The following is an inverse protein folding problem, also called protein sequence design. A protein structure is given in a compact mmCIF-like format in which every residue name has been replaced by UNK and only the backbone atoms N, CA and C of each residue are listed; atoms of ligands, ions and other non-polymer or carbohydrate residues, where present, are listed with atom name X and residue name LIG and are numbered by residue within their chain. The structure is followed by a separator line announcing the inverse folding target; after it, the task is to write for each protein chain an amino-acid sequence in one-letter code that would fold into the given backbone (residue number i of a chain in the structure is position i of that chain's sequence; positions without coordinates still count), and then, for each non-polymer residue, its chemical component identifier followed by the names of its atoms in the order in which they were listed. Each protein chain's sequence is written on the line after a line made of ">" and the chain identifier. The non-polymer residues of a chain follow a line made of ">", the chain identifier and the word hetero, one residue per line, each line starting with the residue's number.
data_IF_840960507022
#
_entry.id   IF_840960507022
#
_cell.length_a   1.000
_cell.length_b   1.000
_cell.length_c   1.000
_cell.angle_alpha   90.00
_cell.angle_beta   90.00
_cell.angle_gamma   90.00
#
_symmetry.space_group_name_H-M   'P 1'
#
loop_
_entity.id
_entity.type
_entity.pdbx_description
1 polymer ?
#
# COMPACT_ATOMS: atom_id res chain seq x y z
N UNK A 1 -62.59 0.28 -123.42
CA UNK A 1 -62.81 -0.86 -122.34
C UNK A 1 -61.12 -0.76 -121.83
N UNK A 2 -60.38 -1.34 -122.54
CA UNK A 2 -58.83 -1.74 -121.82
C UNK A 2 -58.13 -0.68 -121.06
N UNK A 3 -58.25 0.61 -121.25
CA UNK A 3 -57.79 1.72 -120.56
C UNK A 3 -58.35 2.03 -119.48
N UNK A 4 -59.56 1.79 -118.99
CA UNK A 4 -60.24 2.19 -118.15
C UNK A 4 -60.25 0.94 -116.97
N UNK A 5 -59.86 -0.20 -117.33
CA UNK A 5 -59.42 -1.06 -116.34
C UNK A 5 -58.19 -0.98 -116.06
N UNK A 6 -56.74 -0.39 -116.96
CA UNK A 6 -55.68 -0.55 -116.52
C UNK A 6 -55.92 0.45 -115.35
N UNK A 7 -56.57 1.79 -115.58
CA UNK A 7 -56.26 2.77 -114.67
C UNK A 7 -57.04 2.29 -112.98
N UNK A 8 -58.02 1.74 -113.25
CA UNK A 8 -58.63 1.02 -112.26
C UNK A 8 -58.09 0.23 -111.02
N UNK A 9 -57.44 -1.10 -112.56
CA UNK A 9 -56.14 -1.90 -111.10
C UNK A 9 -54.78 -0.84 -110.68
N UNK A 10 -54.10 0.38 -111.07
CA UNK A 10 -53.49 0.73 -110.78
C UNK A 10 -54.16 1.73 -109.21
N UNK A 11 -55.09 2.20 -109.68
CA UNK A 11 -55.50 2.39 -108.23
C UNK A 11 -55.99 1.88 -107.35
N UNK A 12 -56.42 0.23 -107.41
CA UNK A 12 -56.56 -0.52 -106.49
C UNK A 12 -55.45 -1.20 -106.29
N UNK A 13 -53.92 -1.33 -106.82
CA UNK A 13 -52.90 -1.42 -106.31
C UNK A 13 -52.55 -0.60 -105.30
N UNK A 14 -52.54 0.72 -105.38
CA UNK A 14 -52.14 2.11 -104.69
C UNK A 14 -53.26 1.68 -103.47
N UNK A 15 -54.52 1.55 -103.33
CA UNK A 15 -55.33 1.74 -102.56
C UNK A 15 -54.34 0.04 -101.49
N UNK A 16 -54.23 -0.91 -102.12
CA UNK A 16 -53.94 -2.01 -101.35
C UNK A 16 -52.14 -1.90 -100.84
N UNK A 17 -51.61 -0.87 -101.34
CA UNK A 17 -49.99 -0.58 -100.85
C UNK A 17 -50.43 0.73 -99.57
N UNK A 18 -51.56 1.30 -99.66
CA UNK A 18 -51.49 2.38 -98.78
C UNK A 18 -52.51 1.27 -97.38
N UNK A 19 -52.93 0.55 -97.10
CA UNK A 19 -53.87 -0.72 -96.60
C UNK A 19 -52.60 -0.99 -95.96
N UNK A 20 -51.90 -1.77 -96.84
CA UNK A 20 -50.10 -2.18 -95.92
C UNK A 20 -49.45 -1.33 -95.32
N UNK A 21 -49.33 -0.20 -95.75
CA UNK A 21 -48.29 0.73 -95.13
C UNK A 21 -49.21 1.05 -93.73
N UNK A 22 -50.09 1.51 -93.70
CA UNK A 22 -51.10 1.65 -92.43
C UNK A 22 -51.23 0.24 -91.04
N UNK A 23 -50.88 -0.97 -91.93
CA UNK A 23 -51.27 -2.12 -91.30
C UNK A 23 -49.62 -2.21 -90.42
N UNK A 24 -48.74 -2.30 -91.45
CA UNK A 24 -47.11 -1.87 -90.73
C UNK A 24 -46.85 -0.98 -89.93
N UNK A 25 -47.67 0.53 -89.82
CA UNK A 25 -48.16 1.23 -89.02
C UNK A 25 -48.26 1.20 -87.90
N UNK A 26 -49.47 0.83 -87.82
CA UNK A 26 -50.38 -0.09 -86.79
C UNK A 26 -49.50 -1.05 -86.17
N UNK A 27 -49.07 -2.31 -86.29
CA UNK A 27 -47.70 -2.78 -85.94
C UNK A 27 -46.58 -2.39 -85.41
N UNK A 28 -46.26 -0.91 -85.95
CA UNK A 28 -44.98 -0.72 -85.36
C UNK A 28 -45.70 -0.12 -83.88
N UNK A 29 -46.31 0.58 -83.66
CA UNK A 29 -47.39 1.30 -82.70
C UNK A 29 -48.27 0.53 -81.77
N UNK A 30 -47.75 -0.99 -82.29
CA UNK A 30 -48.28 -2.27 -80.94
C UNK A 30 -46.95 -2.66 -80.29
N UNK A 31 -45.71 -2.92 -80.53
CA UNK A 31 -44.43 -3.26 -80.69
C UNK A 31 -44.14 -1.92 -79.41
N UNK A 32 -44.46 -0.44 -79.87
CA UNK A 32 -43.52 0.50 -79.39
C UNK A 32 -44.78 0.86 -78.03
N UNK A 33 -46.20 0.08 -77.81
CA UNK A 33 -46.70 -0.02 -77.06
C UNK A 33 -46.69 -0.94 -75.90
N UNK A 34 -46.27 -2.39 -76.10
CA UNK A 34 -45.91 -3.43 -75.46
C UNK A 34 -44.27 -2.98 -74.55
N UNK A 35 -43.33 -2.67 -75.54
CA UNK A 35 -42.12 -2.31 -74.75
C UNK A 35 -42.57 -0.79 -74.02
N UNK A 36 -43.28 -0.16 -74.14
CA UNK A 36 -43.50 1.10 -73.09
C UNK A 36 -44.15 0.36 -71.72
N UNK A 37 -45.13 -0.49 -72.20
CA UNK A 37 -46.08 -1.21 -71.26
C UNK A 37 -45.04 -2.17 -70.04
N UNK A 38 -44.10 -2.64 -70.82
CA UNK A 38 -43.01 -3.66 -70.08
C UNK A 38 -41.23 -2.77 -69.42
N UNK A 39 -41.26 -1.65 -69.98
CA UNK A 39 -40.15 -0.67 -69.06
C UNK A 39 -41.29 -0.15 -68.05
N UNK A 40 -42.36 0.31 -67.73
CA UNK A 40 -43.35 1.07 -66.99
C UNK A 40 -43.29 0.13 -65.76
N UNK A 41 -43.97 -1.43 -65.99
CA UNK A 41 -43.75 -2.40 -64.99
C UNK A 41 -42.53 -2.73 -64.56
N UNK A 42 -41.28 -2.33 -65.35
CA UNK A 42 -39.77 -2.76 -64.81
C UNK A 42 -39.54 -1.38 -63.89
N UNK A 43 -39.79 -0.07 -64.38
CA UNK A 43 -39.33 0.91 -63.50
C UNK A 43 -40.37 1.31 -62.12
N UNK A 44 -41.75 0.56 -62.18
CA UNK A 44 -42.55 0.12 -61.05
C UNK A 44 -42.05 -0.51 -60.20
N UNK A 45 -41.39 -1.53 -60.68
CA UNK A 45 -40.92 -2.76 -59.91
C UNK A 45 -39.65 -2.22 -58.90
N UNK A 46 -38.53 -1.41 -59.67
CA UNK A 46 -37.77 -0.72 -59.17
C UNK A 46 -37.64 0.22 -58.10
N UNK A 47 -39.10 1.30 -58.48
CA UNK A 47 -39.38 2.51 -57.63
C UNK A 47 -40.00 1.59 -55.92
N UNK A 48 -40.59 0.67 -56.14
CA UNK A 48 -41.30 0.26 -55.16
C UNK A 48 -39.77 -0.93 -54.15
N UNK A 49 -38.57 -1.15 -54.52
CA UNK A 49 -37.58 -1.84 -54.10
C UNK A 49 -37.13 -0.40 -53.48
N UNK A 50 -36.73 0.65 -53.63
CA UNK A 50 -36.23 1.75 -53.25
C UNK A 50 -36.96 2.43 -52.28
N UNK A 51 -38.11 2.34 -52.33
CA UNK A 51 -39.35 2.45 -51.37
C UNK A 51 -39.06 1.37 -50.00
N UNK A 52 -39.02 0.35 -49.91
CA UNK A 52 -38.59 -0.40 -48.94
C UNK A 52 -37.65 -0.25 -48.37
N UNK A 53 -36.45 0.24 -48.86
CA UNK A 53 -35.09 -0.08 -48.39
C UNK A 53 -35.84 0.91 -48.06
N UNK A 54 -35.62 2.61 -48.28
CA UNK A 54 -36.00 3.95 -47.73
C UNK A 54 -36.52 3.26 -46.59
N UNK A 55 -37.76 2.95 -46.13
CA UNK A 55 -38.38 2.83 -44.98
C UNK A 55 -37.43 2.16 -43.90
N UNK A 56 -36.85 1.15 -44.61
CA UNK A 56 -35.97 0.10 -43.58
C UNK A 56 -34.59 0.99 -42.70
N UNK A 57 -34.10 2.31 -44.20
CA UNK A 57 -32.86 2.83 -43.48
C UNK A 57 -33.57 4.14 -42.54
N UNK A 58 -35.21 4.30 -42.27
CA UNK A 58 -36.15 5.17 -41.73
C UNK A 58 -36.21 4.66 -40.44
N UNK A 59 -36.38 2.98 -40.40
CA UNK A 59 -36.86 2.52 -39.32
C UNK A 59 -35.51 2.65 -38.32
N UNK A 60 -34.56 2.39 -39.08
CA UNK A 60 -32.89 2.24 -38.55
C UNK A 60 -32.32 3.22 -38.05
N UNK A 61 -32.77 4.49 -38.65
CA UNK A 61 -32.22 6.05 -38.12
C UNK A 61 -32.85 6.51 -36.72
N UNK A 62 -34.26 6.13 -36.71
CA UNK A 62 -35.06 5.99 -35.37
C UNK A 62 -34.53 5.30 -34.45
N UNK A 63 -34.34 4.00 -34.53
CA UNK A 63 -33.61 3.01 -33.53
C UNK A 63 -32.33 3.68 -32.91
N UNK A 64 -31.51 3.39 -34.08
CA UNK A 64 -29.87 4.65 -33.68
C UNK A 64 -30.12 5.47 -33.11
N UNK A 65 -31.04 7.10 -33.25
CA UNK A 65 -31.04 7.99 -32.89
C UNK A 65 -31.68 7.80 -30.88
N UNK A 66 -32.61 7.15 -30.59
CA UNK A 66 -33.22 6.44 -29.28
C UNK A 66 -31.83 5.84 -28.45
N UNK A 67 -30.73 4.88 -29.29
CA UNK A 67 -29.83 4.27 -28.79
C UNK A 67 -28.86 5.49 -28.38
N UNK A 68 -28.43 6.55 -29.23
CA UNK A 68 -28.03 7.44 -28.86
C UNK A 68 -28.45 8.52 -27.60
N UNK A 69 -29.27 8.69 -27.47
CA UNK A 69 -30.21 9.35 -26.53
C UNK A 69 -29.96 8.45 -25.36
N UNK A 70 -30.06 6.96 -25.13
CA UNK A 70 -30.03 6.17 -24.25
C UNK A 70 -28.62 6.59 -23.85
N UNK A 71 -27.42 6.59 -25.03
CA UNK A 71 -26.21 6.33 -24.22
C UNK A 71 -25.76 7.75 -23.67
N UNK A 72 -26.02 8.68 -24.23
CA UNK A 72 -25.99 9.85 -23.49
C UNK A 72 -26.69 10.14 -22.21
N UNK A 73 -27.35 9.82 -21.98
CA UNK A 73 -28.42 9.43 -20.54
C UNK A 73 -27.25 8.84 -19.58
N UNK A 74 -26.97 7.61 -19.88
CA UNK A 74 -25.66 6.95 -18.98
C UNK A 74 -24.63 7.25 -19.00
N UNK A 75 -24.29 7.59 -19.71
CA UNK A 75 -22.84 8.45 -19.57
C UNK A 75 -22.87 9.65 -18.70
N UNK A 76 -23.86 10.86 -18.68
CA UNK A 76 -24.14 11.56 -17.86
C UNK A 76 -24.32 11.32 -16.55
N UNK A 77 -25.43 10.19 -16.07
CA UNK A 77 -25.57 9.41 -14.81
C UNK A 77 -24.29 8.68 -14.35
N UNK A 78 -23.02 7.98 -15.26
CA UNK A 78 -21.79 8.04 -14.68
C UNK A 78 -20.90 9.16 -14.38
N UNK A 79 -21.38 10.05 -15.22
CA UNK A 79 -20.63 11.53 -14.98
C UNK A 79 -20.79 12.26 -13.47
N UNK A 80 -21.74 11.89 -13.09
CA UNK A 80 -22.52 12.51 -12.03
C UNK A 80 -22.45 11.95 -10.79
N UNK A 81 -22.15 10.47 -10.50
CA UNK A 81 -21.54 9.72 -10.00
C UNK A 81 -19.95 9.60 -9.79
N UNK A 82 -19.41 9.63 -10.62
CA UNK A 82 -17.80 10.00 -10.34
C UNK A 82 -17.41 11.32 -9.97
N UNK A 83 -18.36 12.29 -10.38
CA UNK A 83 -18.30 13.83 -9.40
C UNK A 83 -19.10 13.39 -8.09
N UNK A 84 -19.81 12.90 -7.56
CA UNK A 84 -20.31 12.42 -6.29
C UNK A 84 -18.94 11.64 -5.50
N UNK A 85 -18.06 10.77 -6.13
CA UNK A 85 -17.26 10.43 -5.15
C UNK A 85 -16.22 10.70 -5.07
N UNK A 86 -15.81 12.08 -5.92
CA UNK A 86 -14.41 12.65 -6.17
C UNK A 86 -14.71 13.59 -4.89
N UNK A 87 -15.83 14.05 -4.74
CA UNK A 87 -16.31 15.00 -3.48
C UNK A 87 -16.43 14.45 -2.21
N UNK A 88 -17.15 12.96 -1.88
CA UNK A 88 -16.83 12.25 -0.67
C UNK A 88 -15.63 12.39 -0.44
N UNK A 89 -14.29 11.54 -1.45
CA UNK A 89 -13.06 11.41 -1.23
C UNK A 89 -12.10 13.28 -0.84
N UNK A 90 -13.01 13.73 -1.23
CA UNK A 90 -11.91 15.24 -1.03
C UNK A 90 -12.43 15.40 0.48
N UNK A 91 -14.03 15.42 0.74
CA UNK A 91 -14.11 15.39 2.65
C UNK A 91 -13.20 14.66 3.64
N UNK A 92 -13.16 13.23 3.04
CA UNK A 92 -12.62 12.35 3.60
C UNK A 92 -10.89 12.57 3.38
N UNK A 93 -10.30 13.40 2.86
CA UNK A 93 -9.35 13.86 3.20
C UNK A 93 -9.64 15.10 3.52
N UNK A 94 -9.99 15.36 3.71
CA UNK A 94 -9.87 17.16 4.75
C UNK A 94 -10.18 16.43 6.25
N UNK A 95 -10.46 15.86 6.30
CA UNK A 95 -10.76 15.08 7.24
C UNK A 95 -9.99 14.26 8.48
N UNK A 96 -9.51 13.45 7.28
CA UNK A 96 -7.85 13.15 7.87
C UNK A 96 -6.61 13.84 8.19
N UNK A 97 -6.64 15.04 7.42
CA UNK A 97 -5.84 15.63 7.74
C UNK A 97 -5.95 16.98 8.85
N UNK A 98 -7.35 16.90 9.44
CA UNK A 98 -7.48 17.69 10.72
C UNK A 98 -7.17 16.96 11.53
N UNK A 99 -7.32 15.47 11.73
CA UNK A 99 -7.17 14.33 12.82
C UNK A 99 -5.49 14.40 13.02
N UNK A 100 -4.89 14.38 11.21
CA UNK A 100 -2.98 14.44 11.49
C UNK A 100 -2.98 15.55 12.22
N UNK A 101 -3.41 16.31 12.13
CA UNK A 101 -2.92 17.92 12.61
C UNK A 101 -3.33 17.80 14.29
N UNK A 102 -4.11 17.35 14.65
CA UNK A 102 -4.77 17.14 16.27
C UNK A 102 -3.45 16.03 16.91
N UNK A 103 -2.86 15.15 15.94
CA UNK A 103 -2.02 14.14 16.45
C UNK A 103 -0.69 14.66 16.79
N UNK A 104 -0.17 15.47 16.01
CA UNK A 104 0.95 16.17 15.51
C UNK A 104 0.53 17.71 16.63
N UNK A 105 -0.07 18.12 17.42
CA UNK A 105 0.00 18.82 18.28
C UNK A 105 -0.47 18.44 19.68
N UNK A 106 -0.95 16.94 19.89
CA UNK A 106 -0.64 15.74 20.89
C UNK A 106 0.90 15.64 20.88
N UNK A 107 1.21 14.95 19.74
CA UNK A 107 2.99 14.68 19.80
C UNK A 107 3.82 15.62 20.54
N UNK A 108 3.27 16.81 20.06
CA UNK A 108 4.60 17.83 20.39
C UNK A 108 4.22 17.75 21.86
N UNK A 109 3.12 18.01 22.77
CA UNK A 109 3.30 18.18 24.07
C UNK A 109 3.50 16.83 24.71
N UNK A 110 2.88 15.82 24.66
CA UNK A 110 4.08 14.21 24.58
C UNK A 110 5.68 14.20 24.52
N UNK A 111 6.07 15.25 23.79
CA UNK A 111 7.59 15.31 23.85
C UNK A 111 8.30 16.05 24.87
N UNK A 112 7.63 17.32 25.25
CA UNK A 112 7.74 18.31 26.00
C UNK A 112 7.62 17.74 27.09
N UNK A 113 6.46 16.77 27.80
CA UNK A 113 6.34 16.12 28.97
C UNK A 113 7.41 15.24 28.97
N UNK A 114 7.76 14.35 28.33
CA UNK A 114 9.09 13.24 28.34
C UNK A 114 9.98 13.87 28.61
N UNK A 115 10.74 15.47 27.81
CA UNK A 115 11.81 16.26 28.33
C UNK A 115 11.60 16.26 29.62
N UNK A 116 10.50 17.03 30.42
CA UNK A 116 10.26 17.74 31.41
C UNK A 116 10.63 16.31 32.35
N UNK A 117 10.08 15.54 32.57
CA UNK A 117 10.65 13.91 32.91
C UNK A 117 11.79 13.45 33.14
N UNK A 118 11.89 14.16 31.90
CA UNK A 118 13.92 13.58 31.68
C UNK A 118 15.01 14.39 32.72
N UNK A 119 14.32 15.78 32.24
CA UNK A 119 15.36 16.04 33.64
C UNK A 119 15.04 16.33 34.93
N UNK A 120 13.86 15.72 35.42
CA UNK A 120 13.25 15.60 36.64
C UNK A 120 14.03 14.17 37.38
N UNK A 121 13.58 13.29 36.42
CA UNK A 121 14.43 11.65 36.51
C UNK A 121 16.68 12.26 36.85
N UNK A 122 16.66 13.24 36.18
CA UNK A 122 18.37 13.61 35.98
C UNK A 122 18.37 14.03 37.57
N UNK A 123 17.48 15.16 37.81
CA UNK A 123 18.11 16.23 39.17
C UNK A 123 17.63 14.99 40.26
N UNK A 124 16.70 13.93 40.43
CA UNK A 124 16.80 12.97 41.44
C UNK A 124 17.95 12.26 41.32
N UNK A 125 18.56 11.82 40.65
CA UNK A 125 19.59 11.11 40.31
C UNK A 125 20.79 11.52 40.92
N UNK A 126 20.97 13.38 40.59
CA UNK A 126 22.37 13.93 41.17
C UNK A 126 22.15 13.91 42.78
N UNK A 127 20.59 14.57 43.09
CA UNK A 127 20.87 14.50 44.59
C UNK A 127 20.37 12.93 45.41
N UNK A 128 20.13 11.80 45.07
CA UNK A 128 20.44 10.78 45.28
C UNK A 128 21.48 10.42 45.30
N UNK A 129 23.09 10.55 44.34
CA UNK A 129 24.29 10.60 44.21
C UNK A 129 24.89 11.58 45.62
N UNK A 130 24.07 12.83 45.70
CA UNK A 130 24.88 13.72 47.03
C UNK A 130 24.76 13.47 48.53
N UNK A 131 22.99 12.12 48.49
CA UNK A 131 22.66 12.02 49.21
C UNK A 131 23.95 10.48 49.89
N UNK A 132 24.22 10.08 48.98
CA UNK A 132 25.29 8.56 48.69
C UNK A 132 26.28 9.24 49.49
N UNK A 133 26.97 10.45 48.93
CA UNK A 133 28.53 10.90 49.79
C UNK A 133 28.30 11.58 50.86
N UNK A 134 27.09 11.88 51.14
CA UNK A 134 26.93 12.59 52.59
C UNK A 134 26.55 11.87 53.38
N UNK A 135 26.28 10.23 53.33
CA UNK A 135 26.26 8.84 54.52
C UNK A 135 27.68 8.13 54.09
N UNK A 136 28.33 8.62 53.44
CA UNK A 136 29.83 8.17 53.72
C UNK A 136 30.96 9.33 54.59
N UNK A 137 30.36 10.40 54.76
CA UNK A 137 31.55 10.75 55.09
C UNK A 137 30.85 10.98 56.49
N UNK A 138 29.58 10.24 57.04
CA UNK A 138 29.44 10.40 58.92
C UNK A 138 29.95 9.56 59.57
N UNK A 139 30.36 8.66 59.09
CA UNK A 139 31.15 7.03 59.30
C UNK A 139 32.28 7.24 60.01
N UNK A 140 32.95 8.69 60.76
CA UNK A 140 34.33 8.57 60.77
C UNK A 140 33.85 8.25 62.74
N UNK A 141 34.12 7.26 62.89
CA UNK A 141 34.50 6.53 64.22
C UNK A 141 35.81 6.20 64.64
N UNK A 142 36.79 6.71 64.42
CA UNK A 142 37.99 6.00 64.68
C UNK A 142 37.71 5.05 66.16
N UNK A 143 37.68 3.79 66.25
CA UNK A 143 38.34 2.97 67.30
C UNK A 143 39.68 2.43 67.19
N UNK A 144 40.54 2.78 68.53
CA UNK A 144 41.73 2.11 68.47
C UNK A 144 41.44 0.98 69.00
N UNK A 145 42.90 0.09 67.99
CA UNK A 145 42.56 -1.52 68.64
C UNK A 145 43.51 -2.39 68.27
N UNK A 146 44.69 -2.53 67.78
CA UNK A 146 45.57 -3.68 68.08
C UNK A 146 46.05 -4.61 66.30
N UNK A 147 47.39 -4.58 66.31
CA UNK A 147 48.18 -5.15 65.34
C UNK A 147 47.90 -6.31 65.54
N UNK A 148 47.27 -7.19 64.41
CA UNK A 148 47.84 -8.61 63.99
C UNK A 148 48.06 -8.46 62.60
N UNK A 149 48.85 -8.87 61.64
CA UNK A 149 49.13 -8.65 60.64
C UNK A 149 48.38 -10.34 59.81
N UNK A 150 47.36 -9.70 58.85
CA UNK A 150 46.83 -10.29 58.06
C UNK A 150 46.66 -9.52 56.97
N UNK A 151 46.59 -9.67 55.44
CA UNK A 151 46.62 -9.19 54.66
C UNK A 151 45.28 -9.00 54.58
N UNK A 152 44.94 -7.79 53.93
CA UNK A 152 43.31 -6.88 53.47
C UNK A 152 42.82 -7.85 52.47
N UNK A 153 42.11 -8.89 52.22
CA UNK A 153 41.55 -9.24 51.58
C UNK A 153 40.52 -7.86 51.00
N UNK A 154 40.90 -7.23 49.93
CA UNK A 154 40.35 -6.05 49.46
C UNK A 154 38.71 -6.86 48.92
N UNK A 155 37.82 -6.74 49.94
CA UNK A 155 36.67 -7.07 49.42
C UNK A 155 35.80 -6.60 48.13
N UNK A 156 35.72 -6.97 46.90
CA UNK A 156 35.29 -6.35 45.78
C UNK A 156 33.95 -7.42 45.45
N UNK A 157 33.05 -7.39 45.24
CA UNK A 157 31.38 -7.99 45.18
C UNK A 157 31.68 -10.07 45.69
N UNK A 158 30.57 -9.95 46.39
CA UNK A 158 30.48 -10.93 46.76
C UNK A 158 29.59 -11.83 45.68
N UNK A 159 29.94 -13.21 44.78
CA UNK A 159 29.98 -13.69 44.10
C UNK A 159 28.43 -14.25 44.37
N UNK A 160 27.87 -13.86 45.57
CA UNK A 160 26.39 -14.41 45.45
C UNK A 160 25.27 -13.27 45.59
N UNK A 161 25.72 -11.83 45.74
CA UNK A 161 25.31 -10.55 45.20
C UNK A 161 24.86 -10.59 44.02
N UNK A 162 26.28 -10.62 43.21
CA UNK A 162 26.11 -10.67 41.47
C UNK A 162 24.91 -11.76 41.00
N UNK A 163 25.25 -12.86 41.50
CA UNK A 163 24.28 -13.86 40.82
C UNK A 163 22.78 -13.36 41.32
N UNK A 164 22.33 -12.75 42.50
CA UNK A 164 21.10 -12.39 43.04
C UNK A 164 20.72 -11.51 41.89
N UNK A 165 21.46 -10.63 41.93
CA UNK A 165 21.32 -9.36 41.01
C UNK A 165 21.00 -9.94 39.62
N UNK A 166 21.81 -10.83 38.64
CA UNK A 166 21.61 -11.49 37.82
C UNK A 166 20.40 -12.17 37.25
N UNK A 167 20.07 -12.93 38.71
CA UNK A 167 18.98 -13.30 38.35
C UNK A 167 17.67 -12.63 38.58
N UNK A 168 17.88 -11.92 39.70
CA UNK A 168 16.80 -10.90 39.89
C UNK A 168 16.32 -9.94 38.87
N UNK A 169 16.96 -9.78 37.44
CA UNK A 169 17.63 -9.41 36.25
C UNK A 169 16.42 -10.24 35.46
N UNK A 170 16.97 -11.28 35.37
CA UNK A 170 16.40 -12.02 34.41
C UNK A 170 15.27 -12.76 34.41
N UNK A 171 14.84 -12.90 35.97
CA UNK A 171 13.10 -12.92 36.64
C UNK A 171 12.24 -12.04 36.07
N UNK A 172 13.14 -10.62 36.35
CA UNK A 172 12.13 -9.50 35.49
C UNK A 172 12.24 -9.12 34.16
N UNK A 173 13.32 -10.23 33.27
CA UNK A 173 13.02 -10.06 31.96
C UNK A 173 12.22 -10.96 31.56
N UNK A 174 11.89 -12.33 32.51
CA UNK A 174 11.12 -13.22 32.14
C UNK A 174 9.50 -12.84 32.50
N UNK A 175 9.36 -12.07 33.37
CA UNK A 175 7.61 -11.28 33.67
C UNK A 175 7.50 -10.23 33.14
N UNK A 176 8.51 -10.11 32.24
CA UNK A 176 8.58 -8.57 31.51
C UNK A 176 8.07 -9.39 29.59
N UNK A 177 8.92 -10.38 29.80
CA UNK A 177 8.46 -11.20 28.17
C UNK A 177 6.74 -11.98 28.58
N UNK A 178 6.90 -12.30 29.51
CA UNK A 178 5.45 -13.06 29.75
C UNK A 178 3.97 -11.97 29.99
N UNK A 179 4.50 -10.68 30.62
CA UNK A 179 3.56 -9.23 30.20
C UNK A 179 2.86 -9.39 29.35
N UNK A 180 4.33 -8.79 28.21
CA UNK A 180 3.95 -8.34 26.61
C UNK A 180 3.59 -9.61 26.06
N UNK A 181 3.92 -10.90 25.98
CA UNK A 181 3.23 -12.08 25.20
C UNK A 181 1.76 -12.14 25.37
N UNK A 182 1.35 -11.78 26.95
CA UNK A 182 -0.13 -11.24 26.77
C UNK A 182 -1.02 -10.23 26.34
N UNK A 183 0.00 -8.88 25.65
CA UNK A 183 -0.43 -7.91 25.59
C UNK A 183 -0.12 -8.12 24.10
N UNK A 184 0.40 -8.81 23.28
CA UNK A 184 0.64 -9.04 21.84
C UNK A 184 -0.60 -10.20 21.49
N UNK A 185 -1.38 -11.41 22.46
CA UNK A 185 -2.57 -11.99 22.34
C UNK A 185 -3.71 -10.74 22.58
N UNK A 186 -3.24 -9.34 23.49
CA UNK A 186 -4.35 -8.26 23.44
C UNK A 186 -4.66 -7.61 22.00
N UNK A 187 -3.16 -7.41 21.71
CA UNK A 187 -2.77 -6.13 20.56
C UNK A 187 -3.51 -7.02 19.20
N UNK A 188 -3.12 -8.02 19.09
CA UNK A 188 -3.91 -9.08 17.69
C UNK A 188 -5.20 -9.30 18.13
N UNK A 189 -6.10 -8.10 18.58
CA UNK A 189 -7.77 -8.12 18.62
C UNK A 189 -8.14 -8.81 17.31
N UNK A 190 -9.04 -9.29 17.11
CA UNK A 190 -9.86 -10.35 16.29
C UNK A 190 -10.76 -9.10 15.60
N UNK A 191 -11.11 -8.91 16.47
CA UNK A 191 -12.04 -7.30 16.63
C UNK A 191 -11.58 -6.27 15.95
N UNK A 192 -10.37 -6.20 15.70
CA UNK A 192 -9.48 -4.77 15.07
C UNK A 192 -10.19 -4.44 13.65
N UNK A 193 -10.92 -3.41 13.27
CA UNK A 193 -11.23 -3.51 11.93
C UNK A 193 -9.79 -2.68 10.96
N UNK A 194 -8.85 -2.91 11.13
CA UNK A 194 -7.40 -2.65 10.32
C UNK A 194 -7.20 -4.33 9.79
N UNK A 195 -7.04 -5.22 10.84
CA UNK A 195 -6.67 -6.62 10.45
C UNK A 195 -8.37 -7.09 10.01
N UNK A 196 -9.17 -6.52 10.48
CA UNK A 196 -10.40 -7.39 9.17
C UNK A 196 -10.30 -6.64 7.99
N UNK A 197 -9.88 -5.40 7.69
CA UNK A 197 -9.93 -5.22 6.67
C UNK A 197 -9.29 -5.87 5.45
N UNK A 198 -7.27 -6.24 6.03
CA UNK A 198 -6.65 -6.86 5.93
C UNK A 198 -6.87 -8.43 5.55
N UNK A 199 -7.88 -8.61 6.36
CA UNK A 199 -8.43 -10.11 6.04
C UNK A 199 -9.37 -10.27 5.33
N UNK A 200 -9.86 -9.21 5.00
CA UNK A 200 -10.98 -8.86 3.97
C UNK A 200 -10.57 -9.26 2.15
N UNK A 201 -9.10 -8.28 2.13
CA UNK A 201 -8.30 -7.87 1.38
C UNK A 201 -7.07 -9.19 0.66
N UNK A 202 -7.41 -10.56 1.42
CA UNK A 202 -6.69 -12.08 1.59
C UNK A 202 -5.61 -12.24 2.15
N UNK A 203 -5.55 -13.61 2.71
CA UNK A 203 -5.69 -14.12 4.22
C UNK A 203 -4.14 -14.01 3.66
N UNK A 204 -3.27 -14.43 2.54
CA UNK A 204 -1.74 -14.07 2.54
C UNK A 204 -1.24 -12.84 2.99
N UNK A 205 -1.71 -11.70 2.74
CA UNK A 205 -1.45 -10.31 3.18
C UNK A 205 -1.35 -10.13 4.86
N UNK A 206 -2.64 -10.52 5.25
CA UNK A 206 -2.64 -10.70 6.99
C UNK A 206 -1.55 -11.53 7.38
N UNK A 207 -1.24 -12.99 6.84
CA UNK A 207 -0.53 -13.73 7.36
C UNK A 207 0.76 -12.89 7.44
N UNK A 208 1.63 -12.56 6.09
CA UNK A 208 2.28 -12.12 6.67
C UNK A 208 2.61 -10.55 7.16
N UNK A 209 2.02 -9.62 7.67
CA UNK A 209 1.59 -8.61 8.29
C UNK A 209 1.56 -9.18 9.84
N UNK A 210 0.63 -9.83 9.95
CA UNK A 210 0.74 -10.74 11.53
C UNK A 210 2.26 -11.27 11.79
N UNK A 211 2.83 -11.97 11.14
CA UNK A 211 4.39 -12.45 11.12
C UNK A 211 5.22 -11.34 11.14
N UNK A 212 5.23 -10.36 10.28
CA UNK A 212 6.44 -9.00 10.64
C UNK A 212 6.03 -8.74 11.84
N UNK A 213 4.60 -8.32 11.67
CA UNK A 213 4.20 -7.83 13.82
C UNK A 213 5.26 -8.04 14.51
N UNK A 214 4.97 -9.91 14.42
CA UNK A 214 5.28 -10.32 15.60
C UNK A 214 7.04 -10.17 15.76
N UNK A 215 7.88 -10.60 14.75
CA UNK A 215 9.29 -10.55 14.08
C UNK A 215 9.77 -8.98 14.64
N UNK A 216 9.27 -8.09 14.06
CA UNK A 216 9.77 -6.54 14.97
C UNK A 216 9.36 -6.30 16.03
N UNK A 217 8.54 -7.12 16.68
CA UNK A 217 8.31 -7.01 18.41
C UNK A 217 9.62 -7.81 19.27
N UNK A 218 9.57 -8.89 18.55
CA UNK A 218 11.07 -9.82 18.93
C UNK A 218 12.04 -9.92 18.87
N UNK A 219 12.09 -8.38 17.72
CA UNK A 219 13.76 -8.19 17.34
C UNK A 219 14.15 -6.21 18.12
N UNK A 220 12.81 -5.61 18.03
CA UNK A 220 12.83 -4.21 18.76
C UNK A 220 11.40 -3.63 19.45
N UNK A 221 11.37 -4.27 20.72
CA UNK A 221 9.97 -4.11 21.47
C UNK A 221 10.25 -2.93 22.59
N UNK A 222 11.69 -2.37 22.09
CA UNK A 222 11.65 -1.02 22.95
C UNK A 222 11.89 0.57 21.79
N UNK A 223 11.73 0.20 20.56
CA UNK A 223 11.74 1.30 19.89
C UNK A 223 12.67 2.74 20.02
N UNK A 224 13.75 2.14 20.68
CA UNK A 224 14.64 3.39 19.96
C UNK A 224 16.45 3.03 20.80
N UNK A 225 16.66 2.01 20.70
CA UNK A 225 18.63 1.72 21.18
C UNK A 225 18.76 0.91 20.41
N UNK A 226 19.78 0.97 19.46
CA UNK A 226 20.88 0.21 19.10
C UNK A 226 21.20 -0.78 20.47
N UNK A 227 21.34 -2.01 20.24
CA UNK A 227 21.79 -3.31 21.25
C UNK A 227 22.92 -3.42 20.38
N UNK A 228 24.15 -2.86 21.62
CA UNK A 228 25.46 -3.01 20.85
C UNK A 228 25.63 -4.72 21.59
N UNK A 229 25.81 -5.55 20.46
CA UNK A 229 26.19 -7.00 20.46
C UNK A 229 27.92 -7.15 21.08
N UNK A 230 27.87 -7.55 22.03
CA UNK A 230 29.05 -8.43 21.82
C UNK A 230 29.50 -9.44 20.85
N UNK A 231 30.45 -9.33 20.02
CA UNK A 231 31.43 -10.71 18.90
C UNK A 231 32.33 -10.82 19.62
N UNK A 232 32.25 -12.05 19.01
CA UNK A 232 33.58 -12.88 20.15
C UNK A 232 34.05 -13.35 18.49
N UNK A 233 35.12 -12.24 17.94
CA UNK A 233 35.52 -12.14 16.42
C UNK A 233 36.78 -13.59 15.99
N UNK A 234 36.92 -14.10 17.45
CA UNK A 234 37.51 -15.86 17.19
C UNK A 234 36.96 -16.66 16.61
N UNK A 235 35.71 -16.84 17.07
CA UNK A 235 35.04 -17.74 17.01
C UNK A 235 33.63 -17.56 15.76
N UNK A 236 33.81 -16.26 15.33
CA UNK A 236 32.79 -15.42 14.08
C UNK A 236 30.99 -15.81 14.62
N UNK A 237 30.88 -15.24 15.79
CA UNK A 237 29.67 -15.46 16.39
C UNK A 237 29.66 -14.60 17.70
N UNK A 238 28.48 -14.11 17.69
CA UNK A 238 28.17 -13.88 19.22
C UNK A 238 28.43 -14.40 20.19
N UNK A 239 29.53 -13.36 21.26
CA UNK A 239 29.91 -13.81 22.23
C UNK A 239 28.53 -14.03 23.70
N UNK A 240 29.27 -15.27 24.49
CA UNK A 240 28.48 -15.29 25.14
C UNK A 240 28.66 -14.37 26.56
N UNK A 241 27.66 -14.51 27.42
CA UNK A 241 27.55 -13.66 28.72
C UNK A 241 28.78 -13.82 29.84
N UNK A 242 29.02 -15.42 29.40
CA UNK A 242 30.39 -15.78 30.47
C UNK A 242 32.00 -15.41 29.67
N UNK A 243 31.54 -15.57 28.21
CA UNK A 243 33.12 -14.97 27.39
C UNK A 243 33.60 -13.53 27.63
N UNK A 244 31.95 -13.07 27.80
CA UNK A 244 32.05 -11.35 28.33
C UNK A 244 32.63 -11.01 29.44
N UNK A 245 32.20 -11.59 30.48
CA UNK A 245 32.29 -11.60 32.22
C UNK A 245 34.62 -11.80 32.03
N UNK A 246 34.81 -13.35 31.41
CA UNK A 246 36.04 -13.61 31.26
C UNK A 246 37.11 -12.34 31.00
N UNK A 247 36.28 -11.87 29.59
CA UNK A 247 37.14 -11.09 28.68
C UNK A 247 37.31 -9.48 30.01
N UNK A 248 36.42 -9.11 30.40
CA UNK A 248 36.34 -7.92 31.34
C UNK A 248 37.46 -8.34 32.58
N UNK A 249 37.55 -9.71 33.09
CA UNK A 249 38.06 -10.03 34.21
C UNK A 249 39.38 -10.15 33.67
N UNK A 250 39.74 -10.70 32.61
CA UNK A 250 41.23 -10.34 31.84
C UNK A 250 41.89 -8.89 32.44
N UNK A 251 40.99 -8.00 31.41
CA UNK A 251 41.31 -6.64 31.15
C UNK A 251 41.70 -5.93 32.61
N UNK A 252 40.82 -6.37 33.46
CA UNK A 252 41.30 -5.37 34.90
C UNK A 252 42.12 -6.05 35.12
N UNK A 253 42.39 -7.64 35.51
CA UNK A 253 43.92 -7.84 35.95
C UNK A 253 45.14 -6.99 35.14
N UNK A 254 45.00 -6.73 33.69
CA UNK A 254 46.10 -6.64 33.41
C UNK A 254 46.44 -5.09 33.86
N UNK A 255 45.27 -4.40 33.52
CA UNK A 255 45.65 -3.16 33.88
C UNK A 255 46.08 -2.98 35.34
N UNK A 256 45.31 -3.86 36.17
CA UNK A 256 46.10 -3.61 37.89
C UNK A 256 47.82 -3.96 37.63
N UNK A 257 48.14 -4.79 36.82
CA UNK A 257 49.24 -5.31 36.70
C UNK A 257 49.98 -4.08 35.92
N UNK A 258 49.58 -3.81 34.94
CA UNK A 258 50.14 -2.27 34.32
C UNK A 258 50.78 -0.99 35.58
N UNK A 259 49.49 -0.99 36.47
CA UNK A 259 49.70 -0.11 36.92
C UNK A 259 50.63 -0.39 38.58
N UNK A 260 50.88 -1.42 38.90
CA UNK A 260 51.99 -2.17 39.79
C UNK A 260 53.30 -2.01 39.11
N UNK A 261 53.64 -2.49 37.97
CA UNK A 261 55.16 -2.30 36.82
C UNK A 261 55.52 -0.46 37.08
N UNK A 262 54.18 0.01 36.75
CA UNK A 262 54.26 2.01 36.54
C UNK A 262 55.07 2.15 38.51
N UNK A 263 54.21 1.81 39.50
CA UNK A 263 54.53 1.72 40.64
C UNK A 263 56.05 1.81 40.81
N UNK A 264 56.43 0.50 40.75
CA UNK A 264 57.96 -0.09 40.72
C UNK A 264 58.64 0.70 39.87
N UNK A 265 58.61 0.80 38.83
CA UNK A 265 59.30 2.05 38.06
C UNK A 265 59.74 3.58 38.32
N UNK A 266 58.63 3.79 39.13
CA UNK A 266 58.79 4.95 39.88
C UNK A 266 59.75 5.26 40.95
N UNK A 267 59.47 3.77 41.72
CA UNK A 267 60.86 3.38 42.94
C UNK A 267 61.85 2.94 42.77
N UNK A 268 62.09 2.80 41.59
CA UNK A 268 63.00 2.47 40.94
C UNK A 268 64.02 4.08 40.06
N UNK A 269 63.80 4.86 40.48
CA UNK A 269 64.44 6.15 40.02
C UNK A 269 65.28 6.46 41.15
N UNK A 270 66.53 6.86 41.35
CA UNK A 270 67.78 7.70 41.92
C UNK A 270 66.74 8.82 42.31
N UNK A 271 66.91 9.39 43.48
CA UNK A 271 66.53 10.34 43.92
C UNK A 271 68.07 11.31 43.25
#
# INVERSE_FOLDING_TARGET
>A
MHKQCRKTNELFRHYLGDVRISQDKQAKVERLLEELSLKNKEMTNQMEKLRRVNEEVSVKNNELSLELENLKRISQDKQAEVERQLEELSLKNKEMKNEMEKLRCVNEVVSLKNNDLSLELENLKKHQAERELTRCTCNGQVHEGTTTANAAEEGWFDPAQLNRFINESHERQIKLTEIRGKLIEEVLDEEDEALKELKACGQGIYDVVVEALKEMDKYNSSGRTIVPELWNYREGRKATVVEGIDCLKKKMMEHENEKNCNKRRRSLRPR
#
